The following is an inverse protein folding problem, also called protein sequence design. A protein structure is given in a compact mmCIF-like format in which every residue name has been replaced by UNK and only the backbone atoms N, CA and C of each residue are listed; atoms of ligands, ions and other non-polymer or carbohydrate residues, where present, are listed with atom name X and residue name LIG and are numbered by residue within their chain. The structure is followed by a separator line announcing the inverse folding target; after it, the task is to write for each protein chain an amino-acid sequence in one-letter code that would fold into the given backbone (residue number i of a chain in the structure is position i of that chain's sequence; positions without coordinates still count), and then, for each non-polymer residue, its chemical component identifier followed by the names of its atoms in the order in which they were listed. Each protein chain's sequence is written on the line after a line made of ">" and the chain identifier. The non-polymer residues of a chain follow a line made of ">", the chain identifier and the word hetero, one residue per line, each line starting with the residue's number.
data_IF_560533997905
#
_entry.id   IF_560533997905
#
_cell.length_a   1.000
_cell.length_b   1.000
_cell.length_c   1.000
_cell.angle_alpha   90.00
_cell.angle_beta   90.00
_cell.angle_gamma   90.00
#
_symmetry.space_group_name_H-M   'P 1'
#
loop_
_entity.id
_entity.type
_entity.pdbx_description
1 polymer ?
#
# COMPACT_ATOMS: atom_id res chain seq x y z
N UNK A 1 12.47 21.02 -0.78
CA UNK A 1 11.62 19.40 -2.03
C UNK A 1 11.21 17.95 -1.69
N UNK A 2 10.71 17.30 -1.09
CA UNK A 2 10.75 16.46 -1.21
C UNK A 2 10.65 15.74 -2.73
N UNK A 3 12.17 15.39 -3.43
CA UNK A 3 11.66 14.70 -4.76
C UNK A 3 11.14 13.35 -4.97
N UNK A 4 10.60 13.07 -6.19
CA UNK A 4 9.77 11.76 -6.56
C UNK A 4 10.45 10.30 -6.10
N UNK A 5 11.66 10.14 -5.81
CA UNK A 5 12.66 9.18 -5.37
C UNK A 5 12.15 9.44 -3.42
N UNK A 6 12.17 9.93 -2.98
CA UNK A 6 12.36 10.26 -1.58
C UNK A 6 10.73 9.54 -1.00
N UNK A 7 9.92 9.71 -1.88
CA UNK A 7 8.49 8.95 -1.70
C UNK A 7 8.48 7.72 -1.83
N UNK A 8 9.69 7.27 -3.11
CA UNK A 8 9.34 5.87 -4.03
C UNK A 8 10.00 5.04 -2.46
N UNK A 9 11.11 5.52 -1.62
CA UNK A 9 11.77 5.03 -0.78
C UNK A 9 11.09 4.38 0.16
N UNK A 10 9.38 5.06 0.47
CA UNK A 10 8.94 4.88 1.51
C UNK A 10 7.98 3.57 1.24
N UNK A 11 8.32 3.38 -0.60
CA UNK A 11 7.26 1.91 -0.48
C UNK A 11 8.33 1.18 -1.07
N UNK A 12 7.86 0.13 -1.56
CA UNK A 12 8.44 -1.55 -1.62
C UNK A 12 8.48 -1.58 -2.96
N UNK A 13 9.85 -1.77 -3.87
CA UNK A 13 9.16 -1.76 -5.09
C UNK A 13 10.39 -3.22 -5.31
N UNK A 14 11.01 -3.79 -4.75
CA UNK A 14 11.89 -4.98 -5.12
C UNK A 14 11.73 -6.35 -4.67
N UNK A 15 10.14 -6.04 -4.09
CA UNK A 15 9.29 -7.26 -3.75
C UNK A 15 8.35 -7.08 -4.00
N UNK A 16 7.27 -8.36 -4.09
CA UNK A 16 5.95 -7.99 -3.80
C UNK A 16 5.27 -8.17 -2.47
N UNK A 17 4.05 -7.89 -2.37
CA UNK A 17 3.68 -8.18 -1.10
C UNK A 17 2.90 -9.73 -0.88
N UNK A 18 2.64 -10.28 0.20
CA UNK A 18 1.94 -11.72 0.20
C UNK A 18 0.14 -11.57 -0.42
N UNK A 19 0.15 -12.72 -1.46
CA UNK A 19 -1.04 -12.85 -1.70
C UNK A 19 -2.46 -12.35 -1.22
N UNK A 20 -3.21 -11.48 -1.42
CA UNK A 20 -4.58 -10.71 -0.90
C UNK A 20 -4.06 -10.25 0.53
N UNK A 21 -2.74 -9.67 1.13
CA UNK A 21 -2.07 -8.43 1.74
C UNK A 21 -3.00 -7.41 1.50
N UNK A 22 -3.58 -6.64 2.52
CA UNK A 22 -4.09 -5.24 2.01
C UNK A 22 -2.47 -4.19 2.57
N UNK A 23 -2.48 -3.42 1.09
CA UNK A 23 -1.62 -2.87 0.40
C UNK A 23 -1.74 -1.32 0.21
N UNK A 24 -1.00 -0.40 0.58
CA UNK A 24 -1.45 0.90 -0.16
C UNK A 24 -0.33 0.53 -1.31
N UNK A 25 -1.25 1.25 -2.75
CA UNK A 25 -0.48 1.29 -4.11
C UNK A 25 0.27 2.78 -4.12
N UNK A 26 1.44 3.19 -4.52
CA UNK A 26 1.94 4.19 -5.21
C UNK A 26 1.75 4.21 -6.38
N UNK A 27 0.84 4.86 -7.06
CA UNK A 27 0.34 4.38 -8.83
C UNK A 27 1.49 5.84 -9.72
N UNK A 28 1.84 5.82 -10.63
CA UNK A 28 2.61 6.67 -11.31
C UNK A 28 1.26 6.96 -12.14
N UNK A 29 0.77 8.36 -12.51
CA UNK A 29 -0.22 9.20 -13.98
C UNK A 29 1.17 10.20 -14.56
N UNK A 30 0.64 10.79 -15.44
CA UNK A 30 1.44 11.41 -16.63
C UNK A 30 1.71 13.03 -15.82
N UNK A 31 0.68 12.96 -14.61
CA UNK A 31 1.24 14.40 -13.86
C UNK A 31 2.11 14.22 -12.22
N UNK A 32 2.88 12.86 -12.33
CA UNK A 32 3.16 12.09 -11.05
C UNK A 32 2.94 11.25 -10.42
N UNK A 33 2.95 10.92 -8.88
CA UNK A 33 3.53 9.82 -8.21
C UNK A 33 1.84 10.27 -7.24
N UNK A 34 0.80 8.91 -7.55
CA UNK A 34 0.29 9.02 -6.10
C UNK A 34 -0.26 7.80 -5.52
N UNK A 35 -0.91 8.13 -3.78
CA UNK A 35 -0.57 6.52 -3.26
C UNK A 35 -2.31 6.37 -3.58
N UNK A 36 -2.87 5.57 -3.54
CA UNK A 36 -4.07 5.25 -4.08
C UNK A 36 -4.59 5.01 -2.00
N UNK A 37 -5.78 5.78 -1.94
CA UNK A 37 -6.56 6.08 -0.77
C UNK A 37 -7.17 4.49 -0.06
N UNK A 38 -7.28 3.37 -0.85
CA UNK A 38 -7.96 2.35 -0.40
C UNK A 38 -7.40 1.40 -0.41
N UNK A 39 -7.31 0.05 0.36
CA UNK A 39 -6.84 -1.14 0.51
C UNK A 39 -6.74 -1.49 -0.57
N UNK A 40 -5.26 -2.57 -1.66
CA UNK A 40 -5.50 -2.85 -2.64
C UNK A 40 -5.03 -4.26 -1.97
N UNK A 41 -5.04 -5.01 -2.99
CA UNK A 41 -4.28 -6.63 -2.85
C UNK A 41 -3.50 -7.17 -3.93
N UNK A 42 -2.28 -8.04 -4.12
CA UNK A 42 -2.32 -8.60 -4.96
C UNK A 42 -2.99 -9.80 -5.35
N UNK A 43 -2.88 -9.79 -6.84
CA UNK A 43 -4.33 -11.09 -6.50
C UNK A 43 -3.70 -11.54 -7.94
N UNK A 44 -2.98 -13.02 -7.56
CA UNK A 44 -1.93 -13.29 -9.11
C UNK A 44 -0.87 -12.30 -9.72
N UNK A 45 -1.22 -11.75 -11.01
CA UNK A 45 -0.23 -10.85 -11.73
C UNK A 45 -1.63 -9.30 -11.99
N UNK A 46 -2.28 -9.12 -10.92
CA UNK A 46 -3.34 -8.17 -11.25
C UNK A 46 -3.36 -7.44 -9.82
N UNK A 47 -3.16 -6.19 -9.60
CA UNK A 47 -3.46 -5.60 -8.33
C UNK A 47 -4.94 -5.76 -8.35
N UNK A 48 -5.63 -5.98 -7.80
CA UNK A 48 -7.17 -5.36 -7.29
C UNK A 48 -7.46 -4.64 -5.57
N UNK A 49 -8.70 -3.82 -6.40
CA UNK A 49 -8.89 -3.08 -4.57
C UNK A 49 -9.76 -4.39 -4.17
N UNK A 50 -9.70 -4.08 -2.68
CA UNK A 50 -9.92 -5.19 -1.59
C UNK A 50 -11.46 -5.14 -1.42
N UNK A 51 -11.94 -3.92 -1.59
CA UNK A 51 -13.21 -3.30 -1.63
C UNK A 51 -14.30 -3.83 -2.66
N UNK A 52 -13.75 -3.29 -3.80
CA UNK A 52 -14.66 -3.83 -4.54
C UNK A 52 -14.37 -4.77 -5.67
N UNK A 53 -13.49 -5.15 -5.08
CA UNK A 53 -12.59 -6.53 -5.98
C UNK A 53 -12.45 -5.66 -7.30
N UNK A 54 -12.10 -4.43 -8.03
CA UNK A 54 -12.32 -4.48 -9.28
C UNK A 54 -10.60 -4.46 -9.59
N UNK A 55 -10.07 -4.33 -10.94
CA UNK A 55 -8.65 -4.73 -10.76
C UNK A 55 -8.13 -2.80 -10.95
N UNK A 56 -6.85 -2.82 -10.46
CA UNK A 56 -6.20 -1.57 -10.66
C UNK A 56 -5.65 -1.81 -12.06
N UNK A 57 -5.51 -0.76 -13.19
CA UNK A 57 -5.38 -0.89 -14.18
C UNK A 57 -4.02 0.54 -14.11
N UNK A 58 -3.77 0.99 -13.02
CA UNK A 58 -3.31 1.90 -13.12
C UNK A 58 -1.19 1.50 -13.23
N UNK A 59 -0.41 2.22 -13.76
CA UNK A 59 0.77 1.91 -13.37
C UNK A 59 1.35 1.94 -11.35
N UNK A 60 1.55 0.79 -11.25
CA UNK A 60 2.19 0.54 -9.73
C UNK A 60 3.61 0.68 -10.31
N UNK A 61 3.82 2.12 -9.23
CA UNK A 61 5.51 2.35 -9.30
C UNK A 61 5.71 1.19 -7.55
N UNK A 62 4.94 0.68 -6.73
CA UNK A 62 5.89 0.76 -6.01
C UNK A 62 4.23 0.47 -4.60
N UNK A 63 4.80 -0.52 -3.59
CA UNK A 63 3.62 -0.56 -2.58
C UNK A 63 4.34 -0.45 -0.99
N UNK A 64 3.45 -0.45 -0.35
CA UNK A 64 3.69 -0.36 1.19
C UNK A 64 2.14 -1.33 2.05
N UNK A 65 2.72 -2.03 2.85
CA UNK A 65 1.98 -2.91 3.80
C UNK A 65 0.94 -1.66 4.34
N UNK A 66 -0.32 -1.82 4.65
CA UNK A 66 -0.99 -1.12 5.10
C UNK A 66 -1.27 -1.61 6.47
N UNK A 67 -0.34 -0.85 7.69
CA UNK A 67 -0.33 -1.53 9.09
C UNK A 67 -1.30 -1.48 9.28
N UNK A 68 -2.38 -2.67 10.11
CA UNK A 68 -3.82 -2.62 10.26
C UNK A 68 -4.55 -1.73 11.31
N UNK A 69 -3.09 -1.13 12.03
CA UNK A 69 -3.79 -0.18 13.43
C UNK A 69 -4.57 1.05 12.88
N UNK A 70 -4.81 1.29 11.26
CA UNK A 70 -5.55 2.44 11.27
C UNK A 70 -7.06 2.31 10.67
N UNK A 71 -7.30 1.08 11.00
CA UNK A 71 -9.07 0.68 10.21
C UNK A 71 -10.00 0.40 11.45
N UNK A 72 -9.66 0.41 12.14
CA UNK A 72 -10.61 0.25 13.40
C UNK A 72 -10.15 1.82 14.12
N UNK A 73 -11.19 2.19 14.82
CA UNK A 73 -11.44 3.27 16.19
C UNK A 73 -11.67 2.43 17.18
N UNK A 74 -10.93 2.38 18.31
CA UNK A 74 -11.11 1.27 19.29
C UNK A 74 -10.23 -0.35 18.87
N UNK A 75 -8.73 -0.35 19.23
CA UNK A 75 -9.17 -1.56 20.55
C UNK A 75 -7.56 -1.74 20.10
N UNK A 76 -6.80 -1.54 21.75
CA UNK A 76 -6.00 -2.33 22.65
C UNK A 76 -4.74 -3.29 22.17
N UNK A 77 -3.65 -3.20 21.69
CA UNK A 77 -2.69 -3.86 22.12
C UNK A 77 -1.20 -3.37 22.03
N UNK A 78 -0.77 -2.08 22.65
CA UNK A 78 0.32 -1.63 22.96
C UNK A 78 0.48 -2.72 24.40
N UNK A 79 1.50 -3.94 24.07
CA UNK A 79 1.79 -4.87 24.75
C UNK A 79 3.40 -3.95 24.71
N UNK A 80 3.60 -3.21 25.53
CA UNK A 80 4.98 -2.89 25.91
C UNK A 80 6.03 -3.88 26.40
N UNK A 81 6.81 -4.35 25.69
CA UNK A 81 7.83 -5.34 25.98
C UNK A 81 8.87 -4.21 25.98
N UNK A 82 9.26 -3.77 27.70
CA UNK A 82 10.39 -3.46 27.89
C UNK A 82 11.11 -4.25 28.22
N UNK A 83 12.37 -4.63 27.51
CA UNK A 83 13.44 -5.49 27.94
C UNK A 83 15.08 -4.55 27.96
#
# INVERSE_FOLDING_TARGET
>A
MTSFDDRLAEFVVDRLPDDASPVELLCVDHNGTYVVPFPCCRAGDAWRNRETNEVIEASVAGWRRRDEWVTNGTSTRGARTFR
#
